data_IF_908002480536
#
_entry.id   IF_908002480536
#
_cell.length_a   1.000
_cell.length_b   1.000
_cell.length_c   1.000
_cell.angle_alpha   90.00
_cell.angle_beta   90.00
_cell.angle_gamma   90.00
#
_symmetry.space_group_name_H-M   'P 1'
#
loop_
_entity.id
_entity.type
_entity.pdbx_description
1 polymer ?
#
# COMPACT_ATOMS: atom_id res chain seq x y z
N UNK A 1 4.94 7.70 12.28
CA UNK A 1 5.90 6.59 12.16
C UNK A 1 6.88 6.96 12.90
N UNK A 2 7.35 8.21 13.42
CA UNK A 2 8.60 8.12 14.91
C UNK A 2 8.60 7.52 15.88
N UNK A 3 7.34 6.85 16.44
CA UNK A 3 7.18 5.69 17.55
C UNK A 3 7.78 4.70 16.90
N UNK A 4 6.88 4.05 16.20
CA UNK A 4 7.82 2.69 15.31
C UNK A 4 9.61 2.88 15.46
N UNK A 5 10.42 3.98 14.84
CA UNK A 5 11.64 4.47 14.75
C UNK A 5 12.39 4.26 16.41
N UNK A 6 11.78 4.88 17.42
CA UNK A 6 11.73 5.01 18.63
C UNK A 6 12.19 3.75 19.16
N UNK A 7 10.73 2.73 18.99
CA UNK A 7 11.02 1.58 19.50
C UNK A 7 11.60 0.38 18.98
N UNK A 8 11.73 0.86 18.08
CA UNK A 8 12.96 -0.13 16.85
C UNK A 8 14.32 0.16 17.37
N UNK A 9 14.43 1.04 17.40
CA UNK A 9 15.90 1.36 18.12
C UNK A 9 15.92 1.38 19.43
N UNK A 10 15.08 1.06 20.38
CA UNK A 10 15.42 0.74 21.67
C UNK A 10 15.19 -0.85 21.78
N UNK A 11 15.34 -1.43 20.61
CA UNK A 11 14.66 -3.00 20.73
C UNK A 11 13.68 -3.52 21.52
N UNK A 12 12.32 -2.56 21.40
CA UNK A 12 11.30 -2.94 21.91
C UNK A 12 9.58 -2.96 21.08
N UNK A 13 10.10 -3.15 19.73
CA UNK A 13 9.49 -2.88 18.56
C UNK A 13 7.60 -3.70 18.57
N UNK A 14 8.51 -5.37 19.35
CA UNK A 14 7.30 -6.14 19.44
C UNK A 14 6.89 -6.20 20.94
N UNK A 15 7.33 -5.52 21.19
CA UNK A 15 6.33 -5.16 22.89
C UNK A 15 5.64 -4.06 22.83
N UNK A 16 6.13 -3.33 22.19
CA UNK A 16 4.79 -2.29 21.57
C UNK A 16 3.70 -2.45 20.62
N UNK A 17 3.55 -3.83 20.22
CA UNK A 17 3.19 -4.85 19.25
C UNK A 17 3.14 -3.92 17.64
N UNK A 18 4.28 -4.03 17.14
CA UNK A 18 4.61 -3.33 15.69
C UNK A 18 5.09 -5.06 15.21
N UNK A 19 4.73 -4.78 13.81
CA UNK A 19 5.20 -5.91 13.41
C UNK A 19 6.78 -6.44 13.27
N UNK A 20 7.16 -7.27 13.11
CA UNK A 20 9.01 -7.66 13.06
C UNK A 20 9.46 -7.33 11.54
N UNK A 21 8.88 -7.25 10.47
CA UNK A 21 9.63 -6.72 9.41
C UNK A 21 9.40 -5.19 9.63
N UNK A 22 10.02 -4.19 9.14
CA UNK A 22 10.28 -2.89 9.38
C UNK A 22 10.02 -2.66 7.57
N UNK A 23 10.43 -3.51 6.61
CA UNK A 23 9.83 -3.16 5.31
C UNK A 23 7.86 -2.97 5.56
N UNK A 24 7.70 -4.34 5.94
CA UNK A 24 5.92 -4.04 6.18
C UNK A 24 5.46 -2.87 6.37
N UNK A 25 6.36 -2.79 8.61
CA UNK A 25 6.12 -1.46 8.79
C UNK A 25 5.56 -0.11 7.85
N UNK A 26 6.65 0.07 7.24
CA UNK A 26 6.86 1.12 6.23
C UNK A 26 5.47 1.03 5.06
N UNK A 27 5.27 0.25 4.80
CA UNK A 27 4.27 -0.25 3.61
C UNK A 27 2.69 0.03 4.51
N UNK A 28 2.98 -0.47 5.41
CA UNK A 28 1.81 0.31 6.36
C UNK A 28 1.65 1.65 6.35
N UNK A 29 2.31 2.95 6.84
CA UNK A 29 2.68 4.43 6.87
C UNK A 29 2.72 4.36 5.46
N UNK A 30 2.79 3.65 4.21
CA UNK A 30 3.01 4.37 2.99
C UNK A 30 0.99 4.14 2.67
N UNK A 31 0.37 3.03 3.20
CA UNK A 31 -1.00 2.96 2.76
C UNK A 31 -1.47 4.12 3.61
N UNK A 32 -1.41 4.21 4.74
CA UNK A 32 -2.12 4.99 5.63
C UNK A 32 -1.46 6.37 5.26
N UNK A 33 -0.49 6.90 4.64
CA UNK A 33 -0.56 8.15 3.99
C UNK A 33 -1.37 8.30 2.87
N UNK A 34 -1.96 7.67 1.88
CA UNK A 34 -2.52 7.58 0.34
C UNK A 34 -4.01 7.91 1.32
N UNK A 35 -4.33 7.17 2.13
CA UNK A 35 -5.84 7.59 2.54
C UNK A 35 -5.92 8.79 3.46
N UNK A 36 -4.93 9.56 4.01
CA UNK A 36 -5.03 10.69 4.78
C UNK A 36 -4.66 11.68 3.12
N UNK A 37 -3.99 11.97 2.53
CA UNK A 37 -3.77 12.48 1.11
C UNK A 37 -5.15 12.67 0.43
N UNK A 38 -5.57 11.46 -0.15
CA UNK A 38 -6.82 11.27 -0.15
C UNK A 38 -8.04 12.16 0.25
N UNK A 39 -8.32 12.29 1.41
CA UNK A 39 -9.11 12.41 2.25
C UNK A 39 -8.90 14.39 2.14
N UNK A 40 -7.44 15.16 2.33
CA UNK A 40 -6.93 16.04 1.51
C UNK A 40 -7.36 16.74 0.60
N UNK A 41 -6.91 16.00 -0.82
CA UNK A 41 -7.34 16.50 -2.12
C UNK A 41 -9.03 16.37 -2.21
N UNK A 42 -10.15 15.52 -1.32
CA UNK A 42 -11.36 15.82 -1.30
C UNK A 42 -11.84 17.19 -0.55
N UNK A 43 -10.88 17.53 0.30
CA UNK A 43 -11.10 19.00 0.70
C UNK A 43 -10.46 19.98 0.12
N UNK A 44 -9.52 19.48 -0.79
CA UNK A 44 -9.13 20.90 -1.43
C UNK A 44 -9.81 21.85 -2.32
N UNK A 45 -9.47 23.00 -2.70
CA UNK A 45 -10.12 24.48 -2.62
C UNK A 45 -9.28 25.25 -4.27
N UNK A 46 -9.52 25.25 -5.20
CA UNK A 46 -10.00 24.42 -6.29
C UNK A 46 -10.15 23.02 -6.28
N UNK A 47 -11.69 22.58 -6.52
CA UNK A 47 -11.18 20.70 -6.33
C UNK A 47 -10.68 20.37 -7.65
N UNK A 48 -9.52 20.07 -8.01
CA UNK A 48 -9.14 19.30 -9.01
C UNK A 48 -9.07 18.06 -9.61
N UNK A 49 -10.33 17.02 -8.55
CA UNK A 49 -10.59 16.04 -8.87
C UNK A 49 -9.38 14.79 -9.01
N UNK A 50 -8.56 15.11 -8.21
CA UNK A 50 -7.46 14.16 -7.93
C UNK A 50 -7.38 12.97 -7.20
N UNK A 51 -6.87 12.01 -7.68
CA UNK A 51 -7.14 10.39 -6.71
C UNK A 51 -6.03 9.66 -6.50
N UNK A 52 -6.08 9.38 -4.92
CA UNK A 52 -4.70 8.90 -4.86
C UNK A 52 -5.33 7.22 -3.95
N UNK A 53 -4.58 6.46 -4.32
CA UNK A 53 -5.04 5.19 -4.14
C UNK A 53 -3.47 4.27 -3.08
N UNK A 54 -3.92 3.15 -2.69
CA UNK A 54 -2.09 2.24 -2.21
C UNK A 54 -2.89 1.26 -3.30
N UNK A 55 -1.87 0.77 -3.93
CA UNK A 55 -1.72 -1.10 -4.38
C UNK A 55 -0.88 -1.26 -4.20
N UNK A 56 -1.29 -2.96 -4.64
CA UNK A 56 -0.30 -3.77 -3.83
C UNK A 56 -0.03 -4.42 -5.59
N UNK A 57 1.38 -4.74 -6.05
CA UNK A 57 1.61 -4.97 -7.66
C UNK A 57 1.81 -6.74 -7.23
N UNK A 58 1.61 -7.08 -6.59
CA UNK A 58 2.16 -8.19 -6.17
C UNK A 58 3.09 -9.08 -5.71
N UNK A 59 3.51 -10.28 -5.80
CA UNK A 59 4.95 -10.82 -5.60
C UNK A 59 5.71 -10.81 -7.29
N UNK A 60 6.45 -9.64 -7.16
CA UNK A 60 6.75 -9.61 -8.55
C UNK A 60 8.68 -9.92 -9.25
N UNK A 61 8.73 -10.56 -9.55
CA UNK A 61 10.42 -11.61 -10.27
C UNK A 61 10.77 -9.65 -10.56
N UNK A 62 11.77 -8.98 -9.72
CA UNK A 62 12.52 -8.00 -9.45
C UNK A 62 13.83 -8.45 -8.56
N UNK A 63 14.90 -7.54 -8.83
CA UNK A 63 15.64 -7.50 -7.47
C UNK A 63 15.33 -7.23 -6.20
N UNK A 64 14.86 -6.63 -6.20
CA UNK A 64 13.62 -6.22 -4.65
C UNK A 64 13.43 -7.58 -4.04
N UNK A 65 12.84 -8.48 -4.92
CA UNK A 65 12.29 -9.77 -4.49
C UNK A 65 13.60 -10.83 -4.39
N UNK A 66 14.45 -10.19 -5.09
CA UNK A 66 15.64 -11.63 -5.52
C UNK A 66 15.16 -12.37 -6.69
N UNK A 67 14.62 -12.25 -7.17
CA UNK A 67 14.00 -13.24 -8.51
C UNK A 67 13.10 -14.26 -8.07
N UNK A 68 12.65 -14.20 -7.40
CA UNK A 68 11.57 -15.23 -6.35
C UNK A 68 10.37 -15.34 -6.44
N UNK A 69 9.68 -13.63 -7.55
CA UNK A 69 8.36 -13.45 -7.62
C UNK A 69 7.38 -14.41 -8.26
N UNK A 70 6.59 -15.18 -8.62
CA UNK A 70 6.02 -15.78 -9.70
C UNK A 70 5.47 -15.28 -10.59
N UNK A 71 5.35 -13.38 -10.37
CA UNK A 71 4.79 -12.51 -11.53
C UNK A 71 5.42 -12.08 -12.57
N UNK A 72 5.40 -11.69 -13.61
CA UNK A 72 6.47 -10.94 -14.81
C UNK A 72 6.22 -9.58 -14.41
N UNK A 73 6.91 -8.42 -14.63
CA UNK A 73 7.41 -7.45 -14.63
C UNK A 73 5.54 -6.88 -15.17
N UNK A 74 5.33 -7.19 -16.21
CA UNK A 74 3.95 -6.90 -17.24
C UNK A 74 3.10 -7.13 -16.48
N UNK A 75 2.81 -8.65 -15.80
CA UNK A 75 1.89 -8.65 -14.94
C UNK A 75 2.15 -7.83 -13.34
N UNK A 76 2.82 -7.42 -12.53
CA UNK A 76 2.84 -6.28 -11.58
C UNK A 76 2.21 -5.37 -12.04
N UNK A 77 2.26 -4.68 -12.97
CA UNK A 77 1.97 -3.25 -13.24
C UNK A 77 0.79 -3.57 -14.19
N UNK A 78 -0.01 -4.25 -14.10
CA UNK A 78 -1.20 -4.05 -14.23
C UNK A 78 -2.29 -3.39 -13.39
N UNK A 79 -2.66 -4.09 -12.20
CA UNK A 79 -3.16 -2.82 -11.17
C UNK A 79 -2.87 -1.21 -10.85
N UNK A 80 -1.35 -1.14 -11.06
CA UNK A 80 -0.87 0.36 -11.06
C UNK A 80 -0.97 1.08 -12.36
N UNK A 81 -1.41 0.46 -13.41
CA UNK A 81 -1.92 1.23 -14.56
C UNK A 81 -3.36 0.99 -14.92
N UNK A 82 -4.00 0.52 -14.20
CA UNK A 82 -5.81 0.61 -14.09
C UNK A 82 -5.88 1.34 -13.41
N UNK A 83 -5.40 1.67 -11.94
CA UNK A 83 -5.23 3.28 -11.46
C UNK A 83 -4.83 4.59 -11.94
N UNK A 84 -4.00 4.07 -12.88
CA UNK A 84 -3.65 5.14 -13.46
C UNK A 84 -4.25 5.85 -14.59
N UNK A 85 -4.83 4.85 -14.95
CA UNK A 85 -5.21 5.00 -16.51
C UNK A 85 -6.71 4.65 -17.08
N UNK A 86 -7.52 4.06 -16.13
CA UNK A 86 -9.25 3.34 -16.37
C UNK A 86 -9.72 3.82 -15.16
N UNK A 87 -9.58 3.52 -14.11
CA UNK A 87 -10.25 3.93 -12.95
C UNK A 87 -10.31 4.93 -12.31
N UNK A 88 -10.96 5.90 -12.72
CA UNK A 88 -10.77 7.46 -12.19
C UNK A 88 -11.73 7.54 -10.90
N UNK A 89 -12.70 6.33 -10.73
CA UNK A 89 -13.21 6.55 -9.44
C UNK A 89 -13.10 6.31 -8.15
N UNK A 90 -12.36 5.29 -8.40
CA UNK A 90 -11.32 5.13 -7.05
C UNK A 90 -10.47 6.12 -6.02
N UNK A 91 -10.78 6.57 -5.15
CA UNK A 91 -10.11 7.57 -4.30
C UNK A 91 -10.33 6.99 -2.81
N UNK A 92 -9.20 7.33 -2.41
CA UNK A 92 -8.55 6.39 -1.19
C UNK A 92 -8.98 5.25 -0.49
N UNK A 93 -8.60 4.32 -1.79
CA UNK A 93 -8.88 3.02 -1.76
C UNK A 93 -7.71 2.43 -1.31
N UNK A 94 -7.78 0.53 -0.93
CA UNK A 94 -6.23 -0.12 -1.30
C UNK A 94 -6.89 -1.16 -1.90
N UNK A 95 -5.83 -1.73 -3.12
CA UNK A 95 -6.04 -1.91 -4.47
C UNK A 95 -5.44 -3.32 -4.67
N UNK A 96 -6.05 -4.92 -4.30
CA UNK A 96 -5.00 -5.69 -4.65
C UNK A 96 -4.21 -6.06 -6.08
N UNK A 97 -3.61 -6.36 -6.41
CA UNK A 97 -3.20 -7.30 -7.96
C UNK A 97 -4.10 -7.60 -9.06
N UNK A 98 -5.14 -8.40 -8.38
CA UNK A 98 -6.12 -8.55 -9.11
C UNK A 98 -6.83 -7.09 -9.38
N UNK A 99 -6.90 -6.17 -9.42
CA UNK A 99 -7.69 -4.71 -9.07
C UNK A 99 -8.75 -4.88 -8.29
N UNK A 100 -8.97 -5.60 -6.73
CA UNK A 100 -9.97 -6.09 -6.10
C UNK A 100 -9.22 -4.93 -4.68
N UNK A 101 -10.67 -3.99 -4.81
CA UNK A 101 -10.56 -3.37 -3.45
C UNK A 101 -10.50 -4.21 -2.21
N UNK A 102 -9.49 -4.35 -1.45
CA UNK A 102 -9.69 -4.92 -0.09
C UNK A 102 -9.84 -4.08 1.13
N UNK A 103 -10.79 -4.54 1.95
CA UNK A 103 -10.89 -4.01 3.70
C UNK A 103 -9.40 -3.50 4.26
N UNK A 104 -9.27 -2.68 4.38
CA UNK A 104 -7.90 -1.99 5.33
C UNK A 104 -8.16 -2.13 6.67
N UNK A 105 -9.09 -2.28 6.84
CA UNK A 105 -9.61 -2.70 8.41
C UNK A 105 -10.29 -3.96 8.51
N UNK A 106 -10.25 -4.62 7.16
CA UNK A 106 -10.95 -6.34 7.38
C UNK A 106 -9.98 -7.39 8.70
N UNK A 107 -10.27 -7.95 9.16
CA UNK A 107 -9.80 -8.88 10.08
C UNK A 107 -8.92 -9.81 9.17
N UNK A 108 -8.93 -9.97 8.24
CA UNK A 108 -7.88 -11.12 7.31
C UNK A 108 -6.44 -10.25 6.46
N UNK A 109 -5.70 -10.96 6.34
CA UNK A 109 -4.66 -10.74 5.42
C UNK A 109 -5.39 -11.12 4.33
N UNK A 110 -4.82 -9.64 3.06
CA UNK A 110 -5.09 -10.43 2.04
C UNK A 110 -4.55 -11.66 1.20
N UNK A 111 -4.82 -12.00 0.65
CA UNK A 111 -4.13 -13.18 -0.46
C UNK A 111 -2.88 -13.16 -0.31
N UNK A 112 -1.93 -13.89 -0.21
CA UNK A 112 -0.28 -13.83 0.14
C UNK A 112 0.11 -13.26 -1.85
N UNK A 113 -1.02 -13.36 -3.00
CA UNK A 113 -0.55 -13.42 -4.31
C UNK A 113 -1.68 -13.07 -4.66
#
# INVERSE_FOLDING_TARGET
MNKFVSDAKAGKHQEEGWGNSAYLVSKVGCSALSFIQQREFDNEKPFRNISVNAVHPGYVDTDLTSHKGPLTIEEGAVAPLYLALEDHGLKGKYIWCDKQEVDWYGPGTPSLY
#
